data_IF_218929293087
#
_entry.id   IF_218929293087
#
_cell.length_a   1.000
_cell.length_b   1.000
_cell.length_c   1.000
_cell.angle_alpha   90.00
_cell.angle_beta   90.00
_cell.angle_gamma   90.00
#
_symmetry.space_group_name_H-M   'P 1'
#
loop_
_entity.id
_entity.type
_entity.pdbx_description
1 polymer ?
#
# COMPACT_ATOMS: atom_id res chain seq x y z
N UNK A 1 42.47 -16.83 41.92
CA UNK A 1 41.42 -17.35 41.30
C UNK A 1 40.19 -16.41 41.66
N UNK A 2 40.18 -14.89 40.96
CA UNK A 2 39.10 -14.10 41.01
C UNK A 2 39.39 -13.12 39.79
N UNK A 3 38.22 -13.25 38.69
CA UNK A 3 38.58 -12.26 37.59
C UNK A 3 37.23 -13.00 36.55
N UNK A 4 37.38 -14.34 36.47
CA UNK A 4 36.15 -14.52 35.27
C UNK A 4 34.90 -14.94 35.69
N UNK A 5 34.53 -14.65 37.34
CA UNK A 5 32.94 -14.42 37.38
C UNK A 5 32.59 -13.05 37.32
N UNK A 6 33.11 -11.99 37.75
CA UNK A 6 32.87 -10.50 37.62
C UNK A 6 32.88 -9.87 36.08
N UNK A 7 33.32 -10.88 35.11
CA UNK A 7 33.80 -10.10 33.59
C UNK A 7 32.00 -10.37 33.02
N UNK A 8 32.19 -11.91 33.45
CA UNK A 8 30.90 -12.77 32.84
C UNK A 8 29.61 -12.34 33.06
N UNK A 9 29.43 -11.91 34.84
CA UNK A 9 27.96 -10.90 35.22
C UNK A 9 28.19 -10.12 34.71
N UNK A 10 29.21 -9.26 34.82
CA UNK A 10 28.76 -7.63 33.14
C UNK A 10 28.42 -8.19 32.20
N UNK A 11 28.86 -8.97 31.59
CA UNK A 11 28.79 -9.28 30.22
C UNK A 11 27.43 -9.98 30.03
N UNK A 12 26.51 -10.29 30.96
CA UNK A 12 25.46 -11.20 30.88
C UNK A 12 24.58 -10.09 31.34
N UNK A 13 24.50 -9.00 32.35
CA UNK A 13 24.02 -8.46 33.05
C UNK A 13 23.65 -7.09 31.55
N UNK A 14 25.22 -6.91 30.88
CA UNK A 14 24.88 -6.05 29.66
C UNK A 14 23.94 -6.52 28.59
N UNK A 15 24.38 -7.84 28.16
CA UNK A 15 23.70 -8.58 27.25
C UNK A 15 22.10 -8.39 27.03
N UNK A 16 21.40 -8.68 28.90
CA UNK A 16 20.06 -8.80 29.23
C UNK A 16 19.86 -7.19 29.08
N UNK A 17 20.47 -6.15 29.59
CA UNK A 17 19.90 -4.82 29.35
C UNK A 17 20.06 -4.40 27.96
N UNK A 18 20.87 -5.07 27.22
CA UNK A 18 20.49 -4.81 25.73
C UNK A 18 19.26 -5.60 25.14
N UNK A 19 19.38 -6.59 25.32
CA UNK A 19 18.25 -7.36 25.04
C UNK A 19 16.98 -7.27 25.10
N UNK A 20 16.97 -6.32 26.61
CA UNK A 20 15.21 -5.98 26.69
C UNK A 20 15.12 -4.92 26.13
N UNK A 21 16.41 -3.95 26.03
CA UNK A 21 16.20 -2.40 25.31
C UNK A 21 15.82 -3.03 23.86
N UNK A 22 16.27 -3.92 23.21
CA UNK A 22 15.93 -4.33 21.75
C UNK A 22 14.61 -4.87 21.79
N UNK A 23 14.48 -5.81 22.58
CA UNK A 23 12.78 -5.83 22.68
C UNK A 23 11.66 -4.82 22.84
N UNK A 24 12.02 -4.14 23.89
CA UNK A 24 11.28 -2.93 23.85
C UNK A 24 10.70 -2.14 22.98
N UNK A 25 11.99 -1.86 22.23
CA UNK A 25 12.25 -0.92 20.90
C UNK A 25 11.38 -1.62 19.70
N UNK A 26 11.64 -3.11 19.84
CA UNK A 26 10.82 -3.84 18.48
C UNK A 26 9.50 -3.96 19.07
N UNK A 27 8.82 -3.93 20.19
CA UNK A 27 7.45 -3.42 20.71
C UNK A 27 6.65 -2.45 20.86
N UNK A 28 7.66 -1.29 20.71
CA UNK A 28 7.20 -0.05 20.42
C UNK A 28 7.08 0.40 19.01
N UNK A 29 8.16 -0.40 18.24
CA UNK A 29 7.47 -0.33 16.43
C UNK A 29 6.29 -1.08 16.02
N UNK A 30 6.08 -2.15 16.81
CA UNK A 30 4.67 -3.06 16.24
C UNK A 30 3.67 -2.00 16.86
N UNK A 31 4.00 -1.42 17.75
CA UNK A 31 2.45 -0.86 18.03
C UNK A 31 2.53 0.50 17.56
N UNK A 32 3.71 0.84 17.09
CA UNK A 32 3.27 2.45 16.60
C UNK A 32 2.82 2.03 14.82
N UNK A 33 3.09 0.70 14.56
CA UNK A 33 2.63 0.12 13.39
C UNK A 33 0.84 0.03 13.44
N UNK A 34 0.88 -0.89 14.30
CA UNK A 34 -0.77 -1.11 15.00
C UNK A 34 -1.27 0.39 15.25
N UNK A 35 -0.85 1.57 15.87
CA UNK A 35 -1.32 2.60 15.87
C UNK A 35 -1.46 3.55 14.99
N UNK A 36 -0.78 3.48 13.49
CA UNK A 36 -0.40 4.48 12.93
C UNK A 36 -1.76 4.42 11.99
N UNK A 37 -2.47 4.96 12.09
CA UNK A 37 -3.75 5.76 11.36
C UNK A 37 -3.57 6.83 10.55
N UNK A 38 -3.95 6.61 9.04
CA UNK A 38 -3.78 7.74 8.23
C UNK A 38 -4.30 9.76 8.23
N UNK A 39 -5.39 8.92 9.01
CA UNK A 39 -5.99 9.99 9.91
C UNK A 39 -5.76 11.49 9.19
N UNK A 40 -4.33 12.05 9.00
CA UNK A 40 -4.22 13.36 8.78
C UNK A 40 -3.04 13.81 7.88
N UNK A 41 -2.60 12.42 7.45
CA UNK A 41 -1.05 12.37 6.61
C UNK A 41 -1.78 12.31 5.10
N UNK A 42 -0.96 12.68 4.25
CA UNK A 42 -0.76 12.16 2.95
C UNK A 42 -0.82 10.82 3.01
N UNK A 43 -1.62 9.92 2.01
CA UNK A 43 -1.16 8.41 1.67
C UNK A 43 0.21 8.44 1.32
N UNK A 44 1.21 9.02 0.33
CA UNK A 44 2.85 9.17 -0.02
C UNK A 44 3.51 9.45 1.80
N UNK A 45 3.13 10.36 2.91
CA UNK A 45 3.96 10.01 3.82
C UNK A 45 3.59 9.33 5.06
N UNK A 46 2.13 8.54 4.80
CA UNK A 46 2.09 7.20 5.25
C UNK A 46 2.41 6.05 5.00
N UNK A 47 2.61 5.50 3.80
CA UNK A 47 3.44 4.27 3.33
C UNK A 47 4.92 4.70 3.76
N UNK A 48 5.58 6.09 3.31
CA UNK A 48 6.94 6.13 3.81
C UNK A 48 7.51 5.78 5.20
N UNK A 49 6.35 6.04 5.99
CA UNK A 49 6.95 5.96 7.16
C UNK A 49 5.92 4.52 7.92
N UNK A 50 5.87 3.28 7.04
CA UNK A 50 5.08 2.05 7.46
C UNK A 50 6.08 1.56 6.92
N UNK A 51 6.85 1.94 5.98
CA UNK A 51 8.07 1.31 5.09
C UNK A 51 8.82 1.44 6.10
N UNK A 52 9.15 2.29 6.62
CA UNK A 52 10.98 3.15 7.57
C UNK A 52 10.62 1.71 8.99
N UNK A 53 9.33 1.58 9.17
CA UNK A 53 9.09 0.46 10.68
C UNK A 53 9.44 -0.92 10.16
N UNK A 54 9.09 -1.09 8.84
CA UNK A 54 8.50 -2.14 8.39
C UNK A 54 10.72 -2.66 8.07
N UNK A 55 11.07 -1.68 7.37
CA UNK A 55 12.78 -1.80 6.88
C UNK A 55 13.52 -1.86 8.36
N UNK A 56 13.06 -0.87 9.50
CA UNK A 56 14.08 -1.60 11.19
C UNK A 56 13.73 -2.60 11.59
N UNK A 57 12.28 -3.18 11.76
CA UNK A 57 12.34 -4.37 12.25
C UNK A 57 12.80 -5.37 10.77
N UNK A 58 12.99 -5.42 9.93
CA UNK A 58 13.77 -6.18 9.49
C UNK A 58 15.24 -6.45 9.46
N UNK A 59 16.13 -5.07 9.71
CA UNK A 59 17.04 -4.93 10.17
C UNK A 59 17.30 -5.62 11.32
N UNK A 60 16.85 -5.71 12.11
CA UNK A 60 16.28 -6.83 13.48
C UNK A 60 16.17 -7.79 13.84
N UNK A 61 16.28 -8.26 11.98
CA UNK A 61 15.84 -10.13 12.03
C UNK A 61 14.17 -10.14 12.34
N UNK A 62 13.26 -9.37 12.47
CA UNK A 62 12.41 -9.38 12.70
C UNK A 62 11.19 -8.58 10.79
N UNK A 63 11.12 -9.54 9.89
CA UNK A 63 10.48 -9.41 8.51
C UNK A 63 9.28 -9.60 8.55
N UNK A 64 8.41 -8.72 8.09
CA UNK A 64 7.18 -9.05 8.06
C UNK A 64 6.68 -9.35 7.12
N UNK A 65 5.66 -10.32 6.66
CA UNK A 65 5.64 -10.44 5.81
C UNK A 65 4.66 -9.50 4.60
N UNK A 66 4.73 -9.71 3.15
CA UNK A 66 4.20 -8.85 2.88
C UNK A 66 2.88 -8.61 2.37
N UNK A 67 2.03 -9.75 3.04
CA UNK A 67 1.07 -9.99 3.18
C UNK A 67 0.21 -9.26 4.42
N UNK A 68 1.01 -9.76 5.30
CA UNK A 68 0.80 -8.81 6.75
C UNK A 68 1.13 -7.52 6.89
N UNK A 69 2.04 -6.93 5.88
CA UNK A 69 2.03 -5.38 5.48
C UNK A 69 1.19 -5.02 4.79
N UNK A 70 0.35 -5.89 3.73
CA UNK A 70 -0.18 -4.99 3.13
C UNK A 70 -2.11 -4.95 3.96
N UNK A 71 -2.13 -6.28 4.79
CA UNK A 71 -3.06 -6.33 5.75
C UNK A 71 -3.37 -5.10 6.22
N UNK A 72 -1.69 -5.10 7.37
CA UNK A 72 -1.67 -3.95 8.03
C UNK A 72 -2.55 -2.53 7.45
N UNK A 73 -1.75 -2.29 6.37
CA UNK A 73 -1.85 -0.84 5.91
C UNK A 73 -3.42 -1.20 5.71
N UNK A 74 -4.14 -1.83 4.88
CA UNK A 74 -5.56 -1.69 4.57
C UNK A 74 -6.25 -1.47 6.08
N UNK A 75 -6.05 -2.30 6.97
CA UNK A 75 -6.79 -2.09 7.93
C UNK A 75 -6.55 -1.01 8.77
N UNK A 76 -5.75 0.15 8.61
CA UNK A 76 -5.11 1.27 8.89
C UNK A 76 -6.16 2.54 8.32
N UNK A 77 -6.29 2.17 7.01
CA UNK A 77 -7.01 3.27 6.08
C UNK A 77 -8.59 3.17 6.83
N UNK A 78 -9.33 4.60 6.22
CA UNK A 78 -10.69 5.56 6.77
C UNK A 78 -11.78 4.46 6.02
N UNK A 79 -12.52 4.43 6.03
CA UNK A 79 -13.97 4.24 5.49
C UNK A 79 -13.77 4.56 3.76
N UNK A 80 -13.06 5.86 3.37
CA UNK A 80 -13.12 6.69 2.44
C UNK A 80 -12.38 5.46 1.16
N UNK A 81 -11.48 4.74 1.74
CA UNK A 81 -10.83 3.91 1.42
C UNK A 81 -11.63 2.25 0.91
N UNK A 82 -12.27 1.92 1.83
CA UNK A 82 -13.12 0.71 1.10
C UNK A 82 -13.43 0.47 -0.16
N UNK A 83 -13.43 1.36 -1.26
CA UNK A 83 -13.79 0.90 -2.68
C UNK A 83 -12.03 0.09 -3.21
N UNK A 84 -11.02 0.99 -2.72
CA UNK A 84 -9.74 0.64 -3.27
C UNK A 84 -9.54 -0.69 -2.54
N UNK A 85 -10.04 -0.83 -1.09
CA UNK A 85 -9.71 -1.86 0.12
C UNK A 85 -10.60 -3.43 -0.98
N UNK A 86 -11.74 -3.48 -1.40
CA UNK A 86 -12.11 -4.10 -2.30
C UNK A 86 -11.74 -4.79 -3.72
N UNK A 87 -11.47 -3.67 -4.03
CA UNK A 87 -10.32 -4.14 -5.29
C UNK A 87 -9.29 -4.85 -4.48
N UNK A 88 -8.44 -4.49 -4.26
CA UNK A 88 -7.32 -5.48 -3.32
C UNK A 88 -7.80 -6.69 -3.16
N UNK A 89 -8.61 -6.72 -2.32
CA UNK A 89 -9.05 -8.21 -1.73
C UNK A 89 -9.51 -8.93 -2.98
N UNK A 90 -10.78 -8.35 -3.97
CA UNK A 90 -11.19 -9.46 -5.00
C UNK A 90 -10.16 -9.75 -5.89
N UNK A 91 -9.08 -9.05 -5.97
CA UNK A 91 -8.15 -9.97 -7.29
C UNK A 91 -6.94 -11.32 -6.26
N UNK A 92 -7.30 -12.11 -7.04
CA UNK A 92 -6.51 -13.38 -6.30
C UNK A 92 -4.92 -13.66 -6.90
N UNK A 93 -4.54 -12.51 -7.53
CA UNK A 93 -2.64 -12.72 -7.96
C UNK A 93 -2.14 -11.95 -6.56
N UNK A 94 -0.91 -12.50 -6.48
CA UNK A 94 -0.09 -11.42 -5.13
C UNK A 94 0.19 -10.54 -5.11
N UNK A 95 -0.49 -9.46 -4.25
CA UNK A 95 -0.19 -8.38 -4.93
C UNK A 95 1.32 -7.88 -3.89
N UNK A 96 2.27 -7.28 -4.51
CA UNK A 96 3.53 -6.88 -3.97
C UNK A 96 3.37 -5.61 -2.68
N UNK A 97 3.84 -5.22 -2.24
CA UNK A 97 3.34 -3.53 -1.21
C UNK A 97 3.84 -2.48 -2.14
N UNK A 98 4.42 -2.68 -3.05
CA UNK A 98 4.67 -1.64 -3.84
C UNK A 98 3.67 -1.48 -4.89
N UNK A 99 2.62 -2.58 -5.36
CA UNK A 99 1.30 -2.31 -6.18
C UNK A 99 0.13 -1.91 -5.10
N UNK A 100 0.32 -1.90 -4.28
CA UNK A 100 -0.48 -1.49 -3.60
C UNK A 100 -0.30 -0.24 -2.94
N UNK A 101 0.61 0.56 -2.99
CA UNK A 101 1.00 1.68 -2.47
C UNK A 101 0.70 2.43 -3.78
N UNK A 102 1.26 1.86 -4.60
CA UNK A 102 0.65 2.84 -6.06
C UNK A 102 -0.44 3.17 -6.52
N UNK A 103 -1.19 2.12 -6.26
CA UNK A 103 -2.99 1.94 -6.37
C UNK A 103 -3.59 3.15 -4.99
N UNK A 104 -3.42 2.84 -3.87
CA UNK A 104 -3.35 3.58 -3.01
C UNK A 104 -3.09 5.34 -3.25
N UNK A 105 -2.25 5.96 -3.07
CA UNK A 105 -1.28 6.95 -3.93
C UNK A 105 -2.49 7.63 -5.26
N UNK A 106 -2.73 7.08 -6.16
CA UNK A 106 -3.52 6.44 -7.05
C UNK A 106 -5.10 7.40 -7.47
N UNK A 107 -5.59 6.56 -6.14
CA UNK A 107 -6.71 6.71 -5.64
C UNK A 107 -7.22 8.10 -4.70
N UNK A 108 -5.64 8.23 -3.55
CA UNK A 108 -6.16 9.72 -3.08
C UNK A 108 -6.24 10.58 -3.59
N UNK A 109 -5.46 10.51 -4.89
CA UNK A 109 -5.78 11.94 -6.26
C UNK A 109 -6.94 12.02 -7.02
N UNK A 110 -7.36 10.77 -6.99
CA UNK A 110 -8.77 10.47 -7.38
C UNK A 110 -9.76 11.34 -6.50
N UNK A 111 -9.96 11.11 -5.54
CA UNK A 111 -10.29 11.95 -3.95
C UNK A 111 -10.18 13.29 -4.15
N UNK A 112 -9.02 13.89 -4.03
CA UNK A 112 -8.36 14.84 -4.06
C UNK A 112 -9.12 15.85 -5.11
N UNK A 113 -9.47 15.37 -6.53
CA UNK A 113 -10.48 15.80 -7.57
C UNK A 113 -11.60 15.72 -7.42
N UNK A 114 -12.38 15.35 -6.70
CA UNK A 114 -13.60 15.14 -6.34
C UNK A 114 -14.26 14.46 -7.46
N UNK A 115 -13.54 13.39 -7.85
CA UNK A 115 -14.21 12.34 -9.26
C UNK A 115 -15.07 11.63 -8.09
N UNK A 116 -16.51 11.59 -8.53
CA UNK A 116 -17.37 10.32 -7.51
C UNK A 116 -16.79 8.83 -8.07
N UNK A 117 -16.53 8.37 -7.13
CA UNK A 117 -16.19 7.15 -7.31
C UNK A 117 -16.95 5.99 -7.26
N UNK A 118 -17.24 5.91 -8.72
CA UNK A 118 -18.14 4.75 -9.34
C UNK A 118 -17.41 3.62 -9.18
N UNK A 119 -18.50 2.81 -8.43
CA UNK A 119 -19.26 1.69 -7.97
C UNK A 119 -19.24 1.11 -8.87
N UNK A 120 -19.18 0.88 -10.48
CA UNK A 120 -19.58 0.24 -11.66
C UNK A 120 -18.42 0.16 -12.54
N UNK A 121 -18.04 -1.07 -12.93
CA UNK A 121 -17.20 -1.53 -13.74
C UNK A 121 -17.02 -0.71 -15.00
N UNK A 122 -16.53 0.56 -15.08
CA UNK A 122 -16.64 1.45 -16.06
C UNK A 122 -15.46 1.70 -16.06
N UNK A 123 -14.37 1.83 -16.99
CA UNK A 123 -12.79 2.50 -17.22
C UNK A 123 -13.08 3.93 -17.33
N UNK A 124 -12.10 4.54 -16.91
CA UNK A 124 -12.21 6.31 -16.90
C UNK A 124 -12.34 6.53 -18.43
N UNK A 125 -12.54 7.75 -18.67
CA UNK A 125 -13.05 8.13 -19.93
C UNK A 125 -11.85 8.61 -20.61
N UNK A 126 -10.67 8.49 -20.17
CA UNK A 126 -9.57 9.33 -20.46
C UNK A 126 -8.50 7.20 -20.97
N UNK A 127 -9.17 6.54 -20.36
CA UNK A 127 -8.63 5.59 -21.35
C UNK A 127 -9.15 5.44 -23.07
N UNK A 128 -10.84 5.63 -22.69
CA UNK A 128 -11.53 5.49 -24.02
C UNK A 128 -11.17 5.89 -25.14
N UNK A 129 -10.81 7.11 -24.72
CA UNK A 129 -10.00 8.13 -26.00
C UNK A 129 -9.07 7.97 -26.84
N UNK A 130 -8.15 7.00 -26.26
CA UNK A 130 -7.28 6.06 -26.87
C UNK A 130 -7.34 4.79 -28.08
N UNK A 131 -8.30 4.40 -27.84
CA UNK A 131 -8.63 2.95 -28.31
C UNK A 131 -9.61 3.09 -29.48
N UNK A 132 -10.11 4.30 -30.21
CA UNK A 132 -10.99 4.33 -31.39
C UNK A 132 -10.33 5.43 -32.27
N UNK A 133 -8.93 5.31 -32.88
CA UNK A 133 -8.38 5.72 -33.80
C UNK A 133 -8.20 4.58 -34.76
N UNK A 134 -9.01 3.71 -35.33
CA UNK A 134 -8.76 2.69 -36.55
C UNK A 134 -9.96 2.00 -36.80
N UNK A 135 -11.27 2.60 -37.40
CA UNK A 135 -12.11 1.76 -37.81
C UNK A 135 -12.24 2.79 -39.12
N UNK A 136 -12.14 2.33 -40.38
CA UNK A 136 -11.92 2.81 -41.72
C UNK A 136 -13.29 2.98 -41.93
N UNK A 137 -13.66 4.74 -42.26
CA UNK A 137 -14.93 4.76 -42.75
C UNK A 137 -15.06 4.63 -44.13
N UNK A 138 -16.04 3.71 -44.36
CA UNK A 138 -16.73 3.27 -45.59
C UNK A 138 -18.11 4.19 -45.38
N UNK A 139 -18.66 5.69 -45.94
CA UNK A 139 -19.84 6.32 -46.59
C UNK A 139 -20.54 5.38 -47.11
N UNK A 140 -21.17 4.77 -47.25
CA UNK A 140 -22.00 4.62 -48.19
C UNK A 140 -23.08 5.77 -49.04
N UNK A 141 -22.34 6.34 -50.30
CA UNK A 141 -22.95 7.11 -51.09
C UNK A 141 -24.43 6.74 -51.35
N UNK A 142 -25.12 7.12 -51.07
CA UNK A 142 -26.82 7.78 -51.38
C UNK A 142 -26.49 8.52 -52.42
N UNK A 143 -26.94 8.38 -53.64
CA UNK A 143 -27.57 8.96 -54.58
C UNK A 143 -28.82 8.42 -55.58
N UNK A 144 -29.58 8.89 -54.65
CA UNK A 144 -30.92 9.56 -56.10
C UNK A 144 -31.19 8.81 -56.81
N UNK A 145 -32.65 8.43 -57.41
CA UNK A 145 -33.40 8.37 -58.64
C UNK A 145 -32.83 8.75 -59.64
N UNK A 146 -33.14 7.86 -60.93
CA UNK A 146 -34.54 8.20 -61.34
C UNK A 146 -34.38 6.91 -62.99
N UNK A 147 -35.65 7.07 -64.14
CA UNK A 147 -35.60 5.30 -64.49
C UNK A 147 -35.30 5.36 -66.04
N UNK A 148 -35.92 4.12 -66.85
CA UNK A 148 -36.91 3.99 -67.64
C UNK A 148 -36.93 2.26 -68.10
#
# INVERSE_FOLDING_TARGET
MVGNDSASELWNSLTLTFTTQSKAKIMQYKLQIQTLKKCTMSMHEYLTKMKAYCDVLASVGHKISDEDHILHILSSLGTKYVPVMVTITSRTEPWTVKDVGTLLISFETRLERGQPISTDGSLPLQILLSKTRNRGVVISDFTLMDPI
#
